data_IF_479084758920
#
_entry.id   IF_479084758920
#
_cell.length_a   1.000
_cell.length_b   1.000
_cell.length_c   1.000
_cell.angle_alpha   90.00
_cell.angle_beta   90.00
_cell.angle_gamma   90.00
#
_symmetry.space_group_name_H-M   'P 1'
#
loop_
_entity.id
_entity.type
_entity.pdbx_description
1 polymer ?
#
# COMPACT_ATOMS: atom_id res chain seq x y z
N UNK A 1 25.32 -19.46 -1.17
CA UNK A 1 24.26 -18.09 -0.98
C UNK A 1 23.50 -17.88 -1.71
N UNK A 2 22.18 -17.45 -1.09
CA UNK A 2 21.01 -16.96 -2.01
C UNK A 2 20.79 -15.95 -1.44
N UNK A 3 20.45 -14.67 -2.25
CA UNK A 3 20.45 -13.28 -1.61
C UNK A 3 18.84 -12.99 -2.68
N UNK A 4 17.84 -12.09 -1.76
CA UNK A 4 16.74 -12.02 -2.63
C UNK A 4 16.87 -10.19 -3.02
N UNK A 5 16.43 -9.92 -3.83
CA UNK A 5 16.15 -8.48 -3.45
C UNK A 5 14.96 -7.98 -3.00
N UNK A 6 13.80 -8.68 -2.79
CA UNK A 6 12.60 -8.65 -1.88
C UNK A 6 12.59 -8.71 -0.37
N UNK A 7 11.66 -8.13 0.14
CA UNK A 7 11.70 -8.47 1.61
C UNK A 7 10.67 -9.65 1.87
N UNK A 8 9.63 -9.51 0.80
CA UNK A 8 9.29 -11.31 1.13
C UNK A 8 10.08 -11.96 0.45
N UNK A 9 10.27 -13.68 1.25
CA UNK A 9 11.27 -14.61 1.17
C UNK A 9 10.40 -15.87 0.59
N UNK A 10 9.21 -15.95 0.64
CA UNK A 10 7.89 -16.92 0.70
C UNK A 10 8.59 -17.56 -0.96
N UNK A 11 9.10 -17.16 -1.51
CA UNK A 11 9.08 -18.25 -2.50
C UNK A 11 10.42 -18.71 -2.78
N UNK A 12 10.99 -19.06 -1.28
CA UNK A 12 12.45 -19.35 -1.12
C UNK A 12 11.60 -21.05 -0.02
N UNK A 13 12.64 -22.04 -0.26
CA UNK A 13 12.29 -23.08 0.13
C UNK A 13 13.79 -23.11 1.91
N UNK A 14 13.34 -22.41 2.74
CA UNK A 14 14.29 -22.22 3.64
C UNK A 14 15.07 -23.41 4.22
N UNK A 15 14.16 -24.24 4.34
CA UNK A 15 14.61 -25.54 4.93
C UNK A 15 14.95 -26.82 3.72
N UNK A 16 14.71 -26.79 2.64
CA UNK A 16 15.60 -27.13 1.38
C UNK A 16 17.21 -26.08 1.96
N UNK A 17 16.82 -24.96 1.75
CA UNK A 17 18.12 -24.44 1.40
C UNK A 17 19.23 -24.49 2.83
N UNK A 18 18.51 -24.92 3.90
CA UNK A 18 19.33 -25.13 5.43
C UNK A 18 20.16 -26.63 4.97
N UNK A 19 19.12 -27.85 4.36
CA UNK A 19 19.50 -28.88 4.19
C UNK A 19 20.52 -29.19 3.33
N UNK A 20 21.25 -27.90 2.53
CA UNK A 20 22.12 -28.20 1.73
C UNK A 20 23.19 -27.08 1.66
N UNK A 21 23.16 -26.99 3.12
CA UNK A 21 24.42 -25.99 3.77
C UNK A 21 24.02 -24.43 3.01
N UNK A 22 23.18 -23.98 2.74
CA UNK A 22 22.72 -23.00 1.69
C UNK A 22 22.16 -21.90 3.04
N UNK A 23 23.37 -20.39 2.71
CA UNK A 23 22.78 -19.45 3.62
C UNK A 23 21.75 -18.39 2.99
N UNK A 24 20.55 -18.27 3.39
CA UNK A 24 19.55 -16.76 2.70
C UNK A 24 19.24 -15.63 3.24
N UNK A 25 19.73 -14.71 2.29
CA UNK A 25 19.84 -12.92 2.90
C UNK A 25 18.31 -12.52 1.64
N UNK A 26 17.84 -11.39 2.97
CA UNK A 26 16.58 -10.84 1.61
C UNK A 26 17.47 -9.49 2.26
N UNK A 27 16.67 -8.67 1.42
CA UNK A 27 16.97 -7.04 1.92
C UNK A 27 15.72 -6.78 2.92
N UNK A 28 16.14 -5.31 3.54
CA UNK A 28 15.13 -4.25 4.07
C UNK A 28 14.88 -3.29 3.22
N UNK A 29 14.03 -2.47 3.24
CA UNK A 29 14.11 -0.96 2.83
C UNK A 29 12.85 -0.70 3.90
N UNK A 30 12.63 1.19 3.94
CA UNK A 30 11.78 1.69 4.56
C UNK A 30 10.29 1.48 4.09
N UNK A 31 8.94 0.77 4.87
CA UNK A 31 7.91 0.63 4.39
C UNK A 31 7.41 2.29 3.29
N UNK A 32 7.62 3.51 3.80
CA UNK A 32 6.89 4.59 3.75
C UNK A 32 7.04 4.41 2.45
N UNK A 33 7.89 4.32 1.42
CA UNK A 33 7.31 4.43 -0.27
C UNK A 33 6.50 3.41 -0.79
N UNK A 34 6.36 2.79 0.42
CA UNK A 34 4.84 1.30 -0.32
C UNK A 34 3.72 2.48 -0.37
N UNK A 35 3.79 2.39 1.18
CA UNK A 35 2.73 3.67 1.95
C UNK A 35 2.46 4.98 1.21
N UNK A 36 3.48 5.79 0.71
CA UNK A 36 3.35 7.03 -0.14
C UNK A 36 2.46 6.50 -1.41
N UNK A 37 2.91 5.28 -2.07
CA UNK A 37 2.72 4.91 -3.11
C UNK A 37 0.85 4.53 -3.12
N UNK A 38 0.09 3.89 -2.14
CA UNK A 38 -0.73 3.22 -1.32
C UNK A 38 -2.08 4.58 -0.97
N UNK A 39 -1.37 5.90 -0.43
CA UNK A 39 -2.25 6.81 -0.63
C UNK A 39 -2.18 7.43 -2.08
N UNK A 40 -0.92 7.36 -2.97
CA UNK A 40 -1.51 8.05 -4.20
C UNK A 40 -2.48 7.39 -4.64
N UNK A 41 -2.52 5.90 -5.02
CA UNK A 41 -3.69 5.10 -5.05
C UNK A 41 -4.83 5.36 -4.69
N UNK A 42 -5.04 5.45 -3.55
CA UNK A 42 -6.11 6.08 -2.73
C UNK A 42 -6.82 7.24 -3.05
N UNK A 43 -5.86 8.06 -2.96
CA UNK A 43 -6.19 9.56 -3.56
C UNK A 43 -6.82 9.98 -4.83
N UNK A 44 -6.23 9.02 -5.74
CA UNK A 44 -6.58 8.77 -7.54
C UNK A 44 -7.43 8.26 -8.30
N UNK A 45 -8.11 7.35 -6.89
CA UNK A 45 -9.41 6.40 -7.25
C UNK A 45 -10.42 7.47 -6.88
N UNK A 46 -10.25 7.89 -5.48
CA UNK A 46 -11.28 8.99 -4.74
C UNK A 46 -12.14 9.90 -5.66
N UNK A 47 -10.41 10.56 -5.98
CA UNK A 47 -10.61 11.57 -7.36
C UNK A 47 -11.10 11.51 -8.73
N UNK A 48 -11.04 10.26 -9.37
CA UNK A 48 -11.42 10.28 -10.44
C UNK A 48 -10.42 10.30 -11.28
N UNK A 49 -9.03 10.11 -10.70
CA UNK A 49 -7.94 11.38 -11.18
C UNK A 49 -7.46 10.06 -12.90
N UNK A 50 -7.72 9.19 -12.61
CA UNK A 50 -7.86 8.30 -14.21
C UNK A 50 -8.75 8.78 -15.38
N UNK A 51 -9.65 9.02 -14.88
CA UNK A 51 -10.92 9.51 -15.72
C UNK A 51 -10.62 11.21 -16.38
N UNK A 52 -10.14 11.84 -15.48
CA UNK A 52 -10.06 13.56 -15.56
C UNK A 52 -8.36 13.59 -16.52
N UNK A 53 -7.51 12.63 -16.32
CA UNK A 53 -6.38 12.27 -16.98
C UNK A 53 -6.20 12.25 -18.69
N UNK A 54 -7.71 11.39 -18.71
CA UNK A 54 -7.81 10.85 -20.26
C UNK A 54 -8.36 11.88 -20.77
N UNK A 55 -9.56 12.68 -20.07
CA UNK A 55 -10.33 13.74 -20.78
C UNK A 55 -9.39 14.95 -21.19
N UNK A 56 -8.32 15.40 -20.06
CA UNK A 56 -7.45 16.11 -20.73
C UNK A 56 -6.67 15.93 -21.81
N UNK A 57 -6.17 14.90 -21.87
CA UNK A 57 -5.64 14.81 -23.45
C UNK A 57 -6.73 15.20 -24.63
N UNK A 58 -7.42 15.05 -24.18
CA UNK A 58 -8.85 15.68 -25.58
C UNK A 58 -8.78 16.67 -25.47
N UNK A 59 -8.52 17.42 -24.59
CA UNK A 59 -9.46 18.94 -23.89
C UNK A 59 -10.96 19.10 -23.61
N UNK A 60 -10.83 17.84 -22.80
CA UNK A 60 -12.36 17.72 -21.93
C UNK A 60 -11.94 17.97 -20.85
N UNK A 61 -12.40 19.78 -20.76
CA UNK A 61 -12.51 20.38 -19.17
C UNK A 61 -13.80 20.40 -18.26
N UNK A 62 -14.59 19.29 -18.72
CA UNK A 62 -15.97 19.59 -18.36
C UNK A 62 -16.58 18.97 -17.12
N UNK A 63 -17.06 19.49 -16.32
CA UNK A 63 -17.15 18.74 -14.37
C UNK A 63 -17.58 17.43 -14.69
N UNK A 64 -19.46 17.30 -15.37
CA UNK A 64 -19.73 16.19 -15.54
C UNK A 64 -19.42 14.84 -15.08
N UNK A 65 -19.62 13.51 -14.35
CA UNK A 65 -19.04 12.56 -13.70
C UNK A 65 -17.98 12.32 -13.63
N UNK A 66 -17.02 13.76 -13.18
CA UNK A 66 -15.26 13.42 -12.98
C UNK A 66 -15.23 14.38 -11.03
N UNK A 67 -16.72 13.82 -10.62
CA UNK A 67 -16.86 14.55 -9.29
C UNK A 67 -15.96 13.18 -8.65
N UNK A 68 -15.51 13.48 -7.59
CA UNK A 68 -14.86 12.65 -6.74
C UNK A 68 -15.41 12.77 -5.11
N UNK A 69 -14.61 12.11 -4.58
CA UNK A 69 -15.01 12.52 -2.88
C UNK A 69 -13.87 12.81 -1.89
N UNK A 70 -14.34 13.10 -0.95
CA UNK A 70 -13.19 13.89 0.31
C UNK A 70 -12.78 12.54 1.03
N UNK A 71 -11.22 12.46 1.30
CA UNK A 71 -11.13 11.09 1.89
C UNK A 71 -11.45 10.74 3.59
N UNK A 72 -11.38 12.28 4.09
CA UNK A 72 -12.24 12.41 5.42
C UNK A 72 -13.62 11.88 5.31
N UNK A 73 -14.63 11.80 4.56
CA UNK A 73 -15.61 11.36 4.63
C UNK A 73 -15.65 9.67 4.66
N UNK A 74 -14.91 8.92 3.84
CA UNK A 74 -14.49 7.83 3.88
C UNK A 74 -14.26 7.29 5.16
N UNK A 75 -14.54 5.72 5.14
CA UNK A 75 -14.18 4.75 6.00
C UNK A 75 -12.90 3.89 4.89
N UNK A 76 -12.17 3.25 5.70
CA UNK A 76 -10.96 2.82 4.95
C UNK A 76 -10.56 1.70 6.24
N UNK A 77 -10.74 0.48 4.99
CA UNK A 77 -9.99 -0.93 5.82
C UNK A 77 -8.88 -1.38 5.20
N UNK A 78 -8.34 -1.77 6.30
CA UNK A 78 -6.49 -1.53 6.20
C UNK A 78 -6.49 -3.43 6.70
N UNK A 79 -5.97 -4.45 5.76
CA UNK A 79 -5.89 -6.02 5.72
C UNK A 79 -4.57 -6.01 6.07
N UNK A 80 -4.05 -6.51 6.73
CA UNK A 80 -2.12 -6.48 7.19
C UNK A 80 -1.91 -5.28 7.82
N UNK A 81 -1.51 -5.56 9.18
CA UNK A 81 -0.86 -4.42 10.15
C UNK A 81 0.58 -4.86 10.28
N UNK A 82 1.33 -5.04 9.58
CA UNK A 82 2.58 -5.23 9.38
C UNK A 82 3.41 -3.85 8.95
N UNK A 83 4.53 -3.93 8.59
CA UNK A 83 5.56 -2.44 8.88
C UNK A 83 4.58 -1.42 7.72
N UNK A 84 4.55 -2.23 6.64
CA UNK A 84 4.07 -0.92 5.49
C UNK A 84 2.51 -0.89 5.97
N UNK A 85 1.05 -1.42 6.50
CA UNK A 85 -0.23 -0.95 7.22
C UNK A 85 0.28 -0.31 8.72
N UNK A 86 1.18 -0.79 9.09
CA UNK A 86 1.07 0.94 9.99
C UNK A 86 1.19 2.18 9.44
N UNK A 87 2.06 1.91 8.43
CA UNK A 87 2.83 2.70 7.56
C UNK A 87 1.64 4.00 6.97
N UNK A 88 0.63 3.11 5.97
CA UNK A 88 -0.22 3.18 5.46
C UNK A 88 -1.69 3.87 6.78
N UNK A 89 -1.83 3.01 7.72
CA UNK A 89 -2.86 3.73 8.92
C UNK A 89 -2.31 5.07 9.48
N UNK A 90 -1.03 5.29 9.94
CA UNK A 90 -0.52 6.32 10.37
C UNK A 90 -0.83 7.71 9.32
N UNK A 91 -0.45 7.50 8.01
CA UNK A 91 -0.38 8.60 6.61
C UNK A 91 -1.87 9.08 6.51
N UNK A 92 -2.57 7.88 6.95
CA UNK A 92 -4.82 7.89 6.62
C UNK A 92 -5.36 8.35 7.78
N UNK A 93 -4.35 8.36 9.12
CA UNK A 93 -4.77 9.29 10.22
C UNK A 93 -4.89 10.99 9.69
N UNK A 94 -4.34 11.06 9.46
CA UNK A 94 -3.80 12.94 8.59
C UNK A 94 -4.78 13.06 8.03
N UNK A 95 -5.34 12.51 7.20
CA UNK A 95 -6.95 12.77 6.52
C UNK A 95 -8.37 12.73 7.91
N UNK A 96 -8.08 12.33 8.44
CA UNK A 96 -9.25 12.14 9.67
C UNK A 96 -10.56 11.29 8.99
N UNK A 97 -9.92 10.48 8.09
CA UNK A 97 -10.95 9.25 7.87
C UNK A 97 -11.10 8.42 8.88
N UNK A 98 -12.23 7.73 8.88
CA UNK A 98 -12.80 6.20 9.72
C UNK A 98 -11.78 5.40 9.31
N UNK A 99 -10.59 4.55 9.89
CA UNK A 99 -10.41 3.54 9.57
C UNK A 99 -10.53 2.01 10.59
N UNK A 100 -10.52 1.33 9.86
CA UNK A 100 -10.50 -0.40 10.44
C UNK A 100 -9.65 -1.13 10.19
N UNK A 101 -8.55 -1.47 10.95
CA UNK A 101 -7.67 -2.43 10.77
C UNK A 101 -7.78 -3.86 10.98
N UNK A 102 -7.20 -4.88 10.11
CA UNK A 102 -7.45 -6.30 10.80
C UNK A 102 -6.09 -6.99 10.42
N UNK A 103 -5.50 -7.71 11.61
CA UNK A 103 -4.68 -8.80 10.99
C UNK A 103 -4.86 -10.06 11.38
N UNK A 104 -4.06 -10.97 11.24
CA UNK A 104 -4.21 -12.34 12.02
C UNK A 104 -3.16 -12.16 13.38
N UNK A 105 -2.46 -11.71 13.33
CA UNK A 105 -1.41 -11.39 14.71
C UNK A 105 -1.97 -9.89 14.93
N UNK A 106 -2.01 -9.72 15.72
CA UNK A 106 -2.29 -8.34 16.99
C UNK A 106 -1.14 -7.93 17.43
N UNK A 107 -0.74 -6.69 16.75
CA UNK A 107 0.50 -5.88 17.32
C UNK A 107 -0.70 -5.05 18.24
N UNK A 108 0.32 -5.03 19.39
CA UNK A 108 -0.10 -3.38 19.88
C UNK A 108 0.65 -2.41 19.68
N UNK A 109 -0.57 -1.55 19.14
CA UNK A 109 -0.03 -0.11 18.84
C UNK A 109 0.15 1.01 19.78
#
# INVERSE_FOLDING_TARGET
MISTRTIGYDHIDLDAARACGMKVSNVTYSPECVADYTMLLILMSIRKMKRILQRAELNDFSLPGIQGGELHNFTVGVIGTGKIGQAVIRDLSGFGCKIYAYDVYRSEM
#
